data_IF_681555648349
#
_entry.id   IF_681555648349
#
_cell.length_a   1.000
_cell.length_b   1.000
_cell.length_c   1.000
_cell.angle_alpha   90.00
_cell.angle_beta   90.00
_cell.angle_gamma   90.00
#
_symmetry.space_group_name_H-M   'P 1'
#
loop_
_entity.id
_entity.type
_entity.pdbx_description
1 polymer ?
#
# COMPACT_ATOMS: atom_id res chain seq x y z
N UNK A 1 16.23 -12.33 17.74
CA UNK A 1 16.34 -13.10 16.51
C UNK A 1 17.05 -12.94 14.93
N UNK A 2 16.75 -11.93 14.70
CA UNK A 2 17.53 -11.80 13.71
C UNK A 2 19.15 -12.04 13.42
N UNK A 3 19.69 -11.72 14.48
CA UNK A 3 20.84 -11.75 15.22
C UNK A 3 21.27 -13.39 14.96
N UNK A 4 20.43 -13.99 15.80
CA UNK A 4 20.76 -15.11 16.07
C UNK A 4 20.34 -16.42 14.81
N UNK A 5 19.54 -15.83 13.70
CA UNK A 5 19.52 -16.29 12.37
C UNK A 5 20.96 -15.94 11.17
N UNK A 6 21.31 -14.52 11.86
CA UNK A 6 22.31 -14.33 10.73
C UNK A 6 23.67 -14.93 11.36
N UNK A 7 23.78 -15.54 12.67
CA UNK A 7 25.08 -16.43 13.31
C UNK A 7 25.08 -18.04 12.83
N UNK A 8 23.50 -18.40 12.26
CA UNK A 8 23.25 -19.83 11.83
C UNK A 8 23.76 -19.90 10.20
N UNK A 9 24.25 -18.59 10.12
CA UNK A 9 24.59 -18.70 8.36
C UNK A 9 23.72 -18.20 7.15
N UNK A 10 22.88 -17.46 8.00
CA UNK A 10 21.48 -16.91 6.87
C UNK A 10 22.02 -15.52 6.44
N UNK A 11 21.79 -15.12 5.35
CA UNK A 11 21.81 -14.02 4.93
C UNK A 11 20.36 -13.04 5.44
N UNK A 12 20.61 -12.03 6.51
CA UNK A 12 19.36 -11.85 7.44
C UNK A 12 19.27 -10.50 6.91
N UNK A 13 17.94 -9.71 6.82
CA UNK A 13 17.69 -8.09 7.11
C UNK A 13 16.58 -8.50 8.12
N UNK A 14 17.08 -7.43 8.83
CA UNK A 14 16.24 -6.47 9.93
C UNK A 14 15.79 -5.21 9.48
N UNK A 15 14.65 -5.50 9.18
CA UNK A 15 13.94 -4.13 8.90
C UNK A 15 13.23 -3.85 10.15
N UNK A 16 12.86 -1.96 9.95
CA UNK A 16 12.13 -1.12 11.26
C UNK A 16 11.40 -0.57 10.41
N UNK A 17 9.92 -0.53 10.60
CA UNK A 17 9.28 0.57 10.32
C UNK A 17 8.26 1.01 11.65
N UNK A 18 9.02 0.79 12.87
CA UNK A 18 8.52 0.69 13.90
C UNK A 18 8.72 2.67 14.12
N UNK A 19 7.50 3.82 13.89
CA UNK A 19 8.43 5.13 13.88
C UNK A 19 8.83 5.62 15.64
N UNK A 20 8.07 4.97 16.64
CA UNK A 20 8.67 5.02 18.08
C UNK A 20 10.31 4.72 18.64
N UNK A 21 11.09 3.74 17.92
CA UNK A 21 11.70 2.77 18.62
C UNK A 21 12.91 2.57 17.08
N UNK A 22 13.90 3.56 17.18
CA UNK A 22 14.89 3.73 15.87
C UNK A 22 16.02 2.60 16.10
N UNK A 23 16.04 1.75 14.81
CA UNK A 23 17.14 0.80 14.56
C UNK A 23 18.38 1.66 15.01
N UNK A 24 18.87 2.55 14.12
CA UNK A 24 20.07 3.77 14.10
C UNK A 24 20.29 4.04 15.41
N UNK A 25 19.47 3.84 16.42
CA UNK A 25 19.78 3.95 17.86
C UNK A 25 20.49 3.11 18.79
N UNK A 26 19.75 2.07 18.46
CA UNK A 26 19.69 0.45 19.10
C UNK A 26 20.84 0.35 18.74
N UNK A 27 21.52 0.61 17.51
CA UNK A 27 22.48 -0.18 16.81
C UNK A 27 24.23 0.83 16.95
N UNK A 28 23.85 1.78 17.53
CA UNK A 28 24.56 2.68 17.48
C UNK A 28 25.02 2.55 16.08
N UNK A 29 24.50 3.29 15.13
CA UNK A 29 24.92 2.96 13.07
C UNK A 29 23.98 2.93 12.54
N UNK A 30 24.34 4.31 11.83
CA UNK A 30 23.15 4.58 10.69
C UNK A 30 22.72 3.63 9.80
N UNK A 31 21.66 3.14 10.21
CA UNK A 31 20.59 2.38 8.92
C UNK A 31 19.78 2.98 8.12
N UNK A 32 19.21 4.24 8.75
CA UNK A 32 18.20 4.84 7.94
C UNK A 32 18.14 5.06 6.36
N UNK A 33 17.33 4.76 6.04
CA UNK A 33 16.67 4.58 4.43
C UNK A 33 17.32 3.86 3.40
N UNK A 34 18.80 3.30 3.98
CA UNK A 34 19.22 1.63 3.36
C UNK A 34 19.67 0.61 4.30
N UNK A 35 19.76 -0.22 3.23
CA UNK A 35 19.91 -1.95 4.09
C UNK A 35 21.59 -1.86 4.53
N UNK A 36 21.64 -2.30 5.63
CA UNK A 36 23.78 -1.62 5.85
C UNK A 36 23.91 -3.12 6.69
N UNK A 37 25.36 -2.97 6.25
CA UNK A 37 25.73 -4.47 6.88
C UNK A 37 25.91 -3.64 8.71
N UNK A 38 25.56 -4.73 9.60
CA UNK A 38 25.86 -4.23 11.01
C UNK A 38 27.09 -4.41 11.47
N UNK A 39 27.73 -3.87 12.14
CA UNK A 39 28.95 -4.07 13.08
C UNK A 39 29.03 -5.59 13.19
N UNK A 40 30.56 -5.60 13.50
CA UNK A 40 30.63 -6.84 13.94
C UNK A 40 30.10 -8.56 13.70
N UNK A 41 28.91 -8.03 12.41
CA UNK A 41 28.60 -9.30 12.13
C UNK A 41 28.53 -9.66 10.08
N UNK A 42 29.06 -10.39 9.71
CA UNK A 42 28.93 -10.93 8.32
C UNK A 42 27.99 -10.88 7.81
N UNK A 43 26.71 -11.35 8.19
CA UNK A 43 25.44 -11.69 7.41
C UNK A 43 23.81 -11.19 7.88
N UNK A 44 24.33 -9.94 8.92
CA UNK A 44 23.19 -9.20 9.37
C UNK A 44 22.98 -7.77 9.07
N UNK A 45 22.33 -7.56 8.40
CA UNK A 45 22.05 -5.95 7.70
C UNK A 45 20.50 -5.49 8.41
N UNK A 46 20.79 -4.54 8.73
CA UNK A 46 19.45 -3.28 9.72
C UNK A 46 18.87 -2.63 8.63
N UNK A 47 18.03 -2.16 8.07
CA UNK A 47 17.29 -1.17 7.95
C UNK A 47 16.05 -0.13 8.51
N UNK A 48 16.50 0.65 8.92
CA UNK A 48 15.35 1.58 9.44
C UNK A 48 14.72 2.27 8.06
N UNK A 49 13.52 2.15 7.82
CA UNK A 49 12.74 2.34 6.57
C UNK A 49 12.00 3.56 6.81
N UNK A 50 11.96 4.81 6.05
CA UNK A 50 11.53 5.85 6.29
C UNK A 50 10.16 5.91 5.43
N UNK A 51 9.32 5.73 6.22
CA UNK A 51 7.65 5.44 6.45
C UNK A 51 6.98 7.36 6.47
N UNK A 52 7.44 8.10 6.33
CA UNK A 52 6.90 9.32 6.36
C UNK A 52 7.08 9.81 4.57
N UNK A 53 7.95 9.66 3.84
CA UNK A 53 8.30 9.94 2.67
C UNK A 53 7.30 8.62 1.79
N UNK A 54 7.47 7.86 1.85
CA UNK A 54 6.34 6.55 1.68
C UNK A 54 5.05 6.96 1.73
N UNK A 55 4.22 6.85 3.09
CA UNK A 55 3.01 7.58 2.97
C UNK A 55 2.67 8.28 2.11
N UNK A 56 3.65 10.04 2.39
CA UNK A 56 3.47 11.03 1.44
C UNK A 56 2.94 10.61 -0.09
N UNK A 57 4.02 9.54 -0.67
CA UNK A 57 4.19 9.36 -1.96
C UNK A 57 2.63 8.77 -2.21
N UNK A 58 2.13 7.66 -1.25
CA UNK A 58 0.90 6.38 -1.42
C UNK A 58 -0.64 7.87 -1.48
N UNK A 59 0.00 8.97 -0.44
CA UNK A 59 -0.84 10.08 -0.57
C UNK A 59 -1.47 10.47 -1.46
N UNK A 60 -0.33 11.21 -2.84
CA UNK A 60 -0.21 11.80 -3.80
C UNK A 60 -0.69 11.23 -5.15
N UNK A 61 -0.51 9.35 -4.93
CA UNK A 61 -1.23 8.74 -5.97
C UNK A 61 -2.56 7.99 -5.90
N UNK A 62 -3.32 7.90 -4.37
CA UNK A 62 -4.52 7.86 -3.91
C UNK A 62 -4.81 9.21 -4.93
N UNK A 63 -4.41 10.30 -4.68
CA UNK A 63 -5.78 11.64 -4.88
C UNK A 63 -5.51 12.07 -6.04
N UNK A 64 -4.62 11.34 -6.61
CA UNK A 64 -4.32 11.57 -8.38
C UNK A 64 -5.65 10.65 -9.14
N UNK A 65 -5.72 9.09 -8.53
CA UNK A 65 -6.60 8.14 -8.47
C UNK A 65 -8.10 8.67 -8.66
N UNK A 66 -8.33 9.18 -7.30
CA UNK A 66 -9.53 10.01 -6.76
C UNK A 66 -9.75 10.83 -7.40
N UNK A 67 -9.12 12.09 -8.01
CA UNK A 67 -9.15 12.64 -9.28
C UNK A 67 -9.88 12.83 -10.25
N UNK A 68 -9.22 11.56 -10.90
CA UNK A 68 -9.52 10.84 -11.99
C UNK A 68 -10.83 10.57 -12.09
N UNK A 69 -11.10 9.74 -11.59
CA UNK A 69 -12.37 8.49 -11.08
C UNK A 69 -13.47 9.85 -10.92
N UNK A 70 -13.81 10.54 -10.06
CA UNK A 70 -14.26 11.55 -9.96
C UNK A 70 -14.43 12.24 -10.97
N UNK A 71 -13.63 12.39 -11.95
CA UNK A 71 -13.60 13.52 -13.28
C UNK A 71 -14.63 12.31 -14.40
N UNK A 72 -14.54 11.16 -14.48
CA UNK A 72 -15.11 10.56 -15.15
C UNK A 72 -16.20 9.75 -14.95
N UNK A 73 -16.56 9.91 -13.38
CA UNK A 73 -18.04 9.78 -12.89
C UNK A 73 -18.53 10.61 -13.61
N UNK A 74 -19.16 11.75 -13.58
CA UNK A 74 -19.56 13.07 -13.61
C UNK A 74 -20.09 13.37 -12.25
N UNK A 75 -19.31 13.26 -11.25
CA UNK A 75 -19.81 13.16 -10.08
C UNK A 75 -18.95 14.64 -9.66
N UNK A 76 -19.74 15.54 -9.14
CA UNK A 76 -19.65 17.09 -8.93
C UNK A 76 -19.11 17.40 -7.61
N UNK A 77 -18.02 16.66 -6.87
CA UNK A 77 -17.93 16.55 -5.27
C UNK A 77 -16.75 16.96 -5.27
N UNK A 78 -16.21 17.43 -4.02
CA UNK A 78 -15.11 18.13 -3.73
C UNK A 78 -14.04 16.72 -3.43
N UNK A 79 -12.90 16.80 -4.08
CA UNK A 79 -12.33 15.80 -4.35
C UNK A 79 -11.43 15.93 -2.99
N UNK A 80 -10.92 16.59 -2.45
CA UNK A 80 -10.30 16.81 -1.58
C UNK A 80 -10.48 15.92 -0.11
N UNK A 81 -12.25 16.25 -0.02
CA UNK A 81 -12.94 15.87 1.55
C UNK A 81 -12.54 14.36 1.25
N UNK A 82 -12.49 13.26 0.06
CA UNK A 82 -12.63 12.25 -0.43
C UNK A 82 -11.34 11.39 -0.08
N UNK A 83 -9.96 12.18 -0.31
CA UNK A 83 -8.89 12.21 -0.18
C UNK A 83 -8.63 11.75 1.53
N UNK A 84 -8.98 12.76 1.68
CA UNK A 84 -8.66 13.89 3.48
C UNK A 84 -9.26 12.39 4.31
N UNK A 85 -10.24 11.69 4.10
CA UNK A 85 -10.79 10.32 4.30
C UNK A 85 -10.13 9.05 4.24
N UNK A 86 -9.58 9.35 3.43
CA UNK A 86 -9.26 7.96 2.43
C UNK A 86 -7.82 7.85 3.35
N UNK A 87 -6.85 9.32 3.43
CA UNK A 87 -5.56 9.24 3.80
C UNK A 87 -5.13 9.23 5.18
N UNK A 88 -6.21 9.41 5.85
CA UNK A 88 -6.53 9.73 7.71
C UNK A 88 -6.33 8.70 8.36
N UNK A 89 -6.84 7.56 7.41
CA UNK A 89 -7.17 6.22 7.87
C UNK A 89 -5.97 5.71 8.30
N UNK A 90 -6.18 5.08 9.53
CA UNK A 90 -4.49 4.58 10.31
C UNK A 90 -4.53 2.99 9.33
N UNK A 91 -5.28 2.07 8.50
CA UNK A 91 -5.20 1.65 7.76
C UNK A 91 -4.75 1.67 6.05
N UNK A 92 -4.58 3.16 5.83
CA UNK A 92 -3.98 3.68 5.03
C UNK A 92 -2.66 3.63 5.41
N UNK A 93 -2.02 3.63 6.15
CA UNK A 93 -0.70 4.06 6.44
C UNK A 93 -0.19 2.48 6.88
N UNK A 94 -1.08 2.05 7.18
CA UNK A 94 -0.40 0.50 7.42
C UNK A 94 -0.36 -0.35 5.98
N UNK A 95 -0.81 -0.26 5.27
CA UNK A 95 -0.92 -0.45 3.57
C UNK A 95 0.34 0.15 2.77
N UNK A 96 0.56 1.30 3.15
CA UNK A 96 1.05 1.81 2.58
C UNK A 96 2.66 1.45 3.54
N UNK A 97 3.31 1.00 4.38
CA UNK A 97 4.25 0.55 5.18
C UNK A 97 4.55 -0.87 4.61
N UNK A 98 3.14 -1.66 4.25
CA UNK A 98 3.12 -3.39 4.10
C UNK A 98 3.61 -3.37 2.37
N UNK A 99 3.33 -2.33 1.39
CA UNK A 99 4.35 -2.24 0.12
C UNK A 99 5.50 -2.29 0.37
N UNK A 100 6.06 -1.21 1.09
CA UNK A 100 7.15 -0.93 1.39
C UNK A 100 8.09 -2.45 1.89
N UNK A 101 7.12 -3.28 2.65
CA UNK A 101 8.01 -4.59 3.07
C UNK A 101 8.44 -5.79 2.19
N UNK A 102 6.67 -5.57 1.01
CA UNK A 102 6.78 -6.48 -0.15
C UNK A 102 7.80 -5.99 -1.08
N UNK A 103 7.88 -4.12 -1.57
CA UNK A 103 8.86 -4.11 -2.16
C UNK A 103 10.71 -4.27 -1.73
N UNK A 104 10.89 -4.72 -0.40
CA UNK A 104 11.77 -5.33 -0.16
C UNK A 104 12.05 -6.77 -0.27
N UNK A 105 10.77 -7.53 0.47
CA UNK A 105 11.19 -9.04 -0.14
C UNK A 105 11.37 -9.20 -1.79
N UNK A 106 10.45 -8.56 -2.75
CA UNK A 106 10.72 -8.49 -3.87
C UNK A 106 12.06 -8.77 -4.78
N UNK A 107 13.18 -8.03 -3.74
CA UNK A 107 14.58 -7.96 -4.27
C UNK A 107 14.97 -8.79 -4.42
N UNK A 108 14.76 -10.31 -2.99
CA UNK A 108 15.06 -11.18 -3.08
C UNK A 108 16.39 -11.26 -3.06
N UNK A 109 16.95 -10.80 -2.33
CA UNK A 109 18.31 -9.75 -2.22
C UNK A 109 18.33 -10.90 -0.42
N UNK A 110 17.63 -11.17 0.37
CA UNK A 110 18.34 -11.83 1.61
C UNK A 110 17.51 -13.03 2.17
N UNK A 111 17.93 -13.73 2.42
CA UNK A 111 17.43 -15.30 3.02
C UNK A 111 16.61 -15.42 4.05
N UNK A 112 16.36 -14.44 5.12
CA UNK A 112 15.57 -14.43 6.11
C UNK A 112 15.02 -12.78 6.12
N UNK A 113 13.94 -12.08 5.87
CA UNK A 113 13.52 -10.80 6.68
C UNK A 113 12.44 -11.28 7.80
N UNK A 114 13.45 -9.94 8.75
CA UNK A 114 12.64 -9.79 9.79
C UNK A 114 12.29 -8.54 10.10
N UNK A 115 10.90 -8.23 10.12
CA UNK A 115 10.26 -6.77 10.66
C UNK A 115 10.04 -6.53 11.51
N UNK A 116 10.58 -5.58 11.95
CA UNK A 116 10.08 -4.81 13.44
C UNK A 116 8.69 -3.73 13.25
N UNK A 117 8.00 -4.04 13.20
CA UNK A 117 6.52 -3.22 13.10
C UNK A 117 6.04 -2.73 14.15
N UNK A 118 5.02 -1.46 14.42
CA UNK A 118 4.92 -0.84 15.61
C UNK A 118 3.55 -1.94 16.09
N UNK A 119 3.13 -1.68 17.40
CA UNK A 119 1.78 -2.63 17.95
C UNK A 119 0.95 -2.29 17.04
N UNK A 120 0.72 -1.35 16.76
CA UNK A 120 -1.12 -0.89 16.06
C UNK A 120 -0.84 -1.62 14.81
N UNK A 121 -0.06 -1.90 13.86
CA UNK A 121 0.02 -2.82 12.94
C UNK A 121 0.25 -3.68 12.81
N UNK A 122 -1.16 -4.40 12.80
CA UNK A 122 -2.13 -6.02 13.20
C UNK A 122 -1.87 -6.41 11.82
N UNK A 123 -0.64 -7.06 11.59
CA UNK A 123 -0.55 -8.34 10.45
C UNK A 123 -1.47 -8.93 9.80
N UNK A 124 -2.57 -9.42 10.61
CA UNK A 124 -4.02 -10.34 10.40
C UNK A 124 -5.36 -9.40 9.66
N UNK A 125 -4.90 -7.94 10.02
CA UNK A 125 -5.59 -7.19 9.32
C UNK A 125 -5.09 -6.69 7.88
N UNK A 126 -4.25 -6.27 7.77
CA UNK A 126 -4.01 -6.56 6.58
C UNK A 126 -4.11 -7.76 5.54
N UNK A 127 -4.31 -9.21 5.81
CA UNK A 127 -4.56 -9.93 5.45
C UNK A 127 -5.41 -10.22 4.76
N UNK A 128 -7.15 -9.54 6.13
CA UNK A 128 -7.98 -9.87 5.93
C UNK A 128 -9.05 -8.13 4.97
N UNK A 129 -7.86 -7.31 4.67
CA UNK A 129 -8.37 -6.22 3.91
C UNK A 129 -8.57 -6.67 2.40
N UNK A 130 -7.74 -7.65 1.61
CA UNK A 130 -7.86 -8.41 0.27
C UNK A 130 -9.39 -8.44 -0.10
N UNK A 131 -9.76 -9.27 1.31
CA UNK A 131 -11.41 -9.85 0.80
C UNK A 131 -12.23 -8.71 0.91
N UNK A 132 -11.76 -7.31 1.64
CA UNK A 132 -12.84 -6.67 1.62
C UNK A 132 -12.83 -5.67 0.40
N UNK A 133 -11.96 -5.20 0.20
CA UNK A 133 -11.41 -4.87 -1.21
C UNK A 133 -12.52 -5.50 -2.58
N UNK A 134 -12.35 -6.77 -2.78
CA UNK A 134 -12.66 -7.45 -3.66
C UNK A 134 -14.60 -7.34 -3.08
N UNK A 135 -15.02 -7.23 -1.97
CA UNK A 135 -16.33 -7.21 -2.17
C UNK A 135 -16.93 -5.46 -2.71
N UNK A 136 -15.70 -4.71 -2.18
CA UNK A 136 -16.26 -3.44 -2.92
C UNK A 136 -16.18 -2.82 -4.13
N UNK A 137 -15.31 -3.91 -5.14
CA UNK A 137 -14.80 -3.47 -6.39
C UNK A 137 -16.01 -3.93 -7.06
N UNK A 138 -16.46 -5.05 -6.59
CA UNK A 138 -17.65 -5.76 -7.52
C UNK A 138 -18.92 -5.04 -7.46
N UNK A 139 -19.10 -4.93 -5.97
CA UNK A 139 -20.41 -3.17 -6.03
C UNK A 139 -20.35 -2.17 -6.34
N UNK A 140 -19.09 -1.84 -6.93
CA UNK A 140 -19.00 -0.67 -7.74
C UNK A 140 -19.06 -1.20 -9.29
N UNK A 141 -18.74 -2.27 -9.70
CA UNK A 141 -19.18 -2.61 -10.93
C UNK A 141 -20.86 -3.17 -11.17
N UNK A 142 -21.46 -3.63 -10.26
CA UNK A 142 -22.86 -3.85 -10.36
C UNK A 142 -23.56 -2.34 -10.78
N UNK A 143 -22.85 -1.18 -9.76
CA UNK A 143 -23.51 -0.17 -9.51
C UNK A 143 -23.42 1.14 -10.89
N UNK A 144 -21.96 0.86 -11.15
CA UNK A 144 -21.89 0.86 -12.80
C UNK A 144 -22.37 0.90 -14.08
N UNK A 145 -22.98 -1.05 -13.76
CA UNK A 145 -23.83 -1.18 -15.12
C UNK A 145 -24.87 -1.01 -14.91
N UNK A 146 -25.58 -0.85 -13.34
CA UNK A 146 -27.09 -0.43 -13.45
C UNK A 146 -27.20 0.94 -13.67
N UNK A 147 -26.37 1.51 -13.54
CA UNK A 147 -26.19 3.19 -14.18
C UNK A 147 -26.42 3.15 -15.72
N UNK A 148 -25.18 2.59 -16.26
CA UNK A 148 -24.97 2.33 -17.69
C UNK A 148 -26.32 2.11 -18.50
N UNK A 149 -27.11 0.79 -17.48
CA UNK A 149 -28.37 0.64 -18.09
C UNK A 149 -29.60 1.03 -18.22
N UNK A 150 -29.48 2.21 -17.24
CA UNK A 150 -30.51 3.52 -17.09
C UNK A 150 -30.32 4.33 -17.99
N UNK A 151 -29.00 4.91 -18.20
CA UNK A 151 -28.28 5.61 -19.32
C UNK A 151 -28.91 5.48 -20.47
N UNK A 152 -28.67 3.88 -20.95
CA UNK A 152 -28.89 3.29 -22.26
C UNK A 152 -30.76 3.51 -22.60
N UNK A 153 -31.33 3.01 -21.12
CA UNK A 153 -33.20 3.33 -21.79
C UNK A 153 -33.52 4.42 -21.91
N UNK A 154 -33.14 5.31 -21.20
CA UNK A 154 -33.20 6.76 -21.13
C UNK A 154 -33.12 7.72 -22.49
N UNK A 155 -31.86 7.11 -23.14
CA UNK A 155 -31.23 7.66 -24.25
C UNK A 155 -32.05 7.59 -25.77
N UNK A 156 -32.38 8.64 -26.09
CA UNK A 156 -33.11 8.70 -27.69
C UNK A 156 -31.94 8.38 -28.91
N UNK A 157 -30.34 8.12 -28.51
CA UNK A 157 -29.86 8.01 -29.67
C UNK A 157 -28.53 6.69 -28.91
N UNK A 158 -28.82 5.60 -29.60
CA UNK A 158 -27.93 4.78 -29.89
C UNK A 158 -26.59 4.83 -29.78
N UNK A 159 -25.50 5.61 -29.49
CA UNK A 159 -24.09 6.26 -30.02
C UNK A 159 -23.70 5.44 -27.99
N UNK A 160 -22.91 4.05 -28.33
CA UNK A 160 -22.16 3.47 -27.51
C UNK A 160 -20.85 4.59 -27.04
N UNK A 161 -21.03 5.27 -25.99
CA UNK A 161 -19.59 6.16 -25.45
C UNK A 161 -18.70 5.11 -24.88
N UNK A 162 -17.42 5.21 -24.85
CA UNK A 162 -16.35 4.44 -24.18
C UNK A 162 -16.64 4.67 -22.51
N UNK A 163 -17.04 3.57 -21.69
CA UNK A 163 -16.88 4.11 -20.08
C UNK A 163 -15.34 3.57 -19.69
N UNK A 164 -14.82 4.72 -19.39
CA UNK A 164 -13.28 4.02 -19.51
C UNK A 164 -13.29 3.55 -18.17
N UNK A 165 -13.78 4.52 -17.05
CA UNK A 165 -14.22 3.69 -15.33
C UNK A 165 -14.87 2.15 -15.46
N UNK A 166 -15.37 1.85 -16.26
CA UNK A 166 -16.04 0.55 -16.67
C UNK A 166 -14.44 -0.31 -16.52
N UNK A 167 -14.06 0.00 -18.24
CA UNK A 167 -12.59 -0.60 -18.28
C UNK A 167 -12.00 -0.72 -17.27
N UNK A 168 -11.62 0.32 -16.19
CA UNK A 168 -10.56 0.90 -15.63
C UNK A 168 -11.19 -0.75 -14.64
N UNK A 169 -12.11 -0.99 -14.18
CA UNK A 169 -13.11 -1.77 -12.64
C UNK A 169 -12.70 -2.98 -13.28
N UNK A 170 -12.59 -3.12 -14.35
CA UNK A 170 -12.97 -4.93 -15.12
C UNK A 170 -11.24 -5.23 -15.32
N UNK A 171 -10.23 -3.87 -15.29
CA UNK A 171 -9.35 -4.86 -15.08
C UNK A 171 -8.25 -4.74 -14.29
N UNK A 172 -9.12 -4.58 -12.90
CA UNK A 172 -8.84 -4.53 -11.31
C UNK A 172 -8.94 -5.77 -10.95
N UNK A 173 -9.73 -6.74 -11.81
CA UNK A 173 -9.86 -8.33 -10.84
C UNK A 173 -8.60 -9.07 -11.58
N UNK A 174 -8.07 -9.12 -12.74
CA UNK A 174 -6.48 -9.96 -12.84
C UNK A 174 -5.55 -8.92 -12.07
#
# INVERSE_FOLDING_TARGET
MALWLARQGKRTLLASTNPVHSLTSLLDQDVFGKPTLVKEEEKLYAYEIDTKDNIEKSKKEIKQKINWFLKYADIKTRPDEFVESATMNPAFEESAMFENMIDIMFKDEYEVYVFDTAPTANARRLLGMSSVYTLWINKMLKSREEAKSLKELLSYSKKKEKDPLLDYLLNFQD
#
